data_IF_038598711012
#
_entry.id   IF_038598711012
#
_cell.length_a   1.000
_cell.length_b   1.000
_cell.length_c   1.000
_cell.angle_alpha   90.00
_cell.angle_beta   90.00
_cell.angle_gamma   90.00
#
_symmetry.space_group_name_H-M   'P 1'
#
loop_
_entity.id
_entity.type
_entity.pdbx_description
1 polymer ?
#
# COMPACT_ATOMS: atom_id res chain seq x y z
N UNK A 1 30.48 54.67 -6.24
CA UNK A 1 29.32 55.09 -5.02
C UNK A 1 29.49 55.81 -4.05
N UNK A 2 29.18 57.41 -4.54
CA UNK A 2 29.59 57.99 -3.16
C UNK A 2 28.74 58.27 -1.87
N UNK A 3 27.92 57.40 -1.39
CA UNK A 3 26.94 57.21 -0.43
C UNK A 3 28.78 57.71 1.24
N UNK A 4 28.07 59.16 1.77
CA UNK A 4 29.04 59.26 2.95
C UNK A 4 28.20 58.60 4.10
N UNK A 5 29.17 57.67 4.81
CA UNK A 5 28.33 56.61 5.59
C UNK A 5 29.53 55.70 6.39
N UNK A 6 29.36 55.36 7.16
CA UNK A 6 30.33 54.45 8.42
C UNK A 6 30.55 53.12 7.47
N UNK A 7 31.48 52.34 6.96
CA UNK A 7 31.44 50.83 6.97
C UNK A 7 31.33 49.90 7.61
N UNK A 8 30.88 50.59 8.85
CA UNK A 8 31.16 49.50 9.69
C UNK A 8 29.81 48.93 10.19
N UNK A 9 29.58 47.73 10.53
CA UNK A 9 28.52 47.03 10.61
C UNK A 9 27.71 47.66 11.93
N UNK A 10 26.70 48.04 12.12
CA UNK A 10 25.95 48.01 13.27
C UNK A 10 25.51 46.80 13.82
N UNK A 11 26.31 47.10 15.15
CA UNK A 11 25.52 45.73 16.12
C UNK A 11 24.13 45.19 15.96
N UNK A 12 23.88 43.93 15.67
CA UNK A 12 22.34 43.34 15.38
C UNK A 12 21.85 42.71 16.73
N UNK A 13 21.16 42.94 17.28
CA UNK A 13 20.64 42.55 18.27
C UNK A 13 19.65 41.60 17.84
N UNK A 14 19.95 39.79 17.86
CA UNK A 14 19.05 38.95 17.79
C UNK A 14 18.11 38.57 18.89
N UNK A 15 17.45 38.76 19.01
CA UNK A 15 15.41 38.43 19.22
C UNK A 15 15.80 36.85 19.92
N UNK A 16 15.63 36.44 20.94
CA UNK A 16 15.68 35.08 21.22
C UNK A 16 14.24 34.29 21.03
N UNK A 17 14.38 33.12 20.21
CA UNK A 17 13.20 32.18 20.22
C UNK A 17 11.75 32.68 21.11
N UNK A 18 12.09 32.70 22.28
CA UNK A 18 11.17 32.68 23.10
C UNK A 18 10.30 34.65 22.89
N UNK A 19 11.15 35.46 22.66
CA UNK A 19 10.69 36.87 22.40
C UNK A 19 9.75 37.35 20.97
N UNK A 20 10.23 36.13 20.27
CA UNK A 20 9.42 35.73 19.17
C UNK A 20 8.77 34.91 19.32
N UNK A 21 8.06 34.45 20.49
CA UNK A 21 6.51 33.62 20.04
C UNK A 21 5.75 34.61 20.33
N UNK A 22 4.32 34.10 19.81
CA UNK A 22 3.47 35.07 19.50
C UNK A 22 1.87 34.54 20.58
N UNK A 23 2.09 33.30 21.10
CA UNK A 23 1.81 32.57 21.82
C UNK A 23 2.26 32.21 23.09
N UNK A 24 1.21 32.27 24.59
CA UNK A 24 2.17 31.73 25.50
C UNK A 24 2.73 30.32 25.83
N UNK A 25 2.78 29.41 24.75
CA UNK A 25 3.43 28.27 24.96
C UNK A 25 3.84 27.39 23.75
N UNK A 26 3.94 28.85 22.65
CA UNK A 26 4.88 28.69 21.46
C UNK A 26 3.73 27.70 20.23
N UNK A 27 2.84 27.15 20.94
CA UNK A 27 1.98 26.80 20.00
C UNK A 27 0.30 27.36 19.83
N UNK A 28 -0.12 27.56 18.45
CA UNK A 28 -1.37 28.08 18.03
C UNK A 28 -2.17 27.45 18.86
N UNK A 29 -2.57 25.89 18.51
CA UNK A 29 -3.28 25.03 18.89
C UNK A 29 -3.69 24.92 19.98
N UNK A 30 -2.62 25.05 21.57
CA UNK A 30 -2.58 24.78 22.85
C UNK A 30 -2.65 26.22 23.33
N UNK A 31 -2.76 27.51 22.39
CA UNK A 31 -2.90 29.04 23.00
C UNK A 31 -4.07 29.77 23.19
N UNK A 32 -4.49 29.61 21.38
CA UNK A 32 -5.80 30.25 20.43
C UNK A 32 -7.12 29.87 20.19
N UNK A 33 -6.86 28.02 20.52
CA UNK A 33 -8.12 27.50 20.10
C UNK A 33 -8.30 27.46 18.38
N UNK A 34 -7.10 27.87 17.55
CA UNK A 34 -7.22 27.29 16.22
C UNK A 34 -7.53 26.42 16.01
N UNK A 35 -7.86 26.36 14.68
CA UNK A 35 -7.77 24.80 13.96
C UNK A 35 -6.77 24.40 13.57
N UNK A 36 -6.57 23.32 13.83
CA UNK A 36 -5.04 22.84 13.03
C UNK A 36 -5.99 22.32 11.31
N UNK A 37 -4.59 22.12 10.86
CA UNK A 37 -5.21 21.24 9.67
C UNK A 37 -5.91 19.88 9.76
N UNK A 38 -5.55 19.37 10.52
CA UNK A 38 -6.39 18.10 11.05
C UNK A 38 -7.42 18.16 10.59
N UNK A 39 -8.24 19.33 12.13
CA UNK A 39 -9.74 19.82 12.37
C UNK A 39 -10.08 20.50 11.20
N UNK A 40 -9.84 21.16 9.96
CA UNK A 40 -9.90 21.40 8.76
C UNK A 40 -10.34 20.01 7.46
N UNK A 41 -9.91 19.42 7.79
CA UNK A 41 -9.46 18.11 6.76
C UNK A 41 -10.82 17.07 7.26
N UNK A 42 -10.97 17.07 8.99
CA UNK A 42 -11.63 16.40 9.61
C UNK A 42 -13.19 16.64 9.06
N UNK A 43 -13.41 18.20 9.21
CA UNK A 43 -15.16 18.99 8.76
C UNK A 43 -15.37 18.40 7.41
N UNK A 44 -14.25 18.98 6.64
CA UNK A 44 -14.53 18.54 5.25
C UNK A 44 -14.47 16.91 4.83
N UNK A 45 -14.25 16.26 5.27
CA UNK A 45 -14.57 14.56 5.27
C UNK A 45 -16.21 14.45 6.18
N UNK A 46 -16.17 14.81 7.09
CA UNK A 46 -17.28 15.01 7.64
C UNK A 46 -18.54 15.36 6.75
N UNK A 47 -18.55 16.39 5.97
CA UNK A 47 -19.33 17.15 5.13
C UNK A 47 -19.34 16.11 3.56
N UNK A 48 -18.58 15.67 3.04
CA UNK A 48 -18.50 14.70 2.20
C UNK A 48 -18.91 13.78 2.45
N UNK A 49 -18.87 12.76 3.53
CA UNK A 49 -19.69 11.38 3.96
C UNK A 49 -21.03 11.78 3.73
N UNK A 50 -21.31 12.72 4.91
CA UNK A 50 -22.34 13.31 4.99
C UNK A 50 -23.54 13.44 3.37
N UNK A 51 -22.94 14.26 2.76
CA UNK A 51 -23.41 14.58 1.11
C UNK A 51 -23.68 12.73 0.36
N UNK A 52 -22.17 12.21 0.34
CA UNK A 52 -22.79 10.84 0.04
C UNK A 52 -23.56 9.69 0.36
N UNK A 53 -23.83 10.09 1.94
CA UNK A 53 -25.12 9.26 2.59
C UNK A 53 -26.07 9.44 2.18
N UNK A 54 -26.46 11.07 1.89
CA UNK A 54 -27.99 11.42 1.48
C UNK A 54 -27.95 10.84 -0.10
N UNK A 55 -26.79 10.76 -1.06
CA UNK A 55 -27.01 10.05 -2.36
C UNK A 55 -26.69 9.02 -2.39
N UNK A 56 -26.58 8.03 -1.63
CA UNK A 56 -26.85 6.61 -1.51
C UNK A 56 -28.13 6.41 -1.48
N UNK A 57 -29.07 7.27 -0.19
CA UNK A 57 -30.37 7.00 0.23
C UNK A 57 -31.50 7.56 -0.66
N UNK A 58 -31.00 8.23 -1.89
CA UNK A 58 -31.48 8.98 -2.94
C UNK A 58 -31.70 8.21 -4.16
N UNK A 59 -30.20 7.55 -4.18
CA UNK A 59 -30.21 7.07 -5.63
C UNK A 59 -29.43 5.83 -5.34
N UNK A 60 -30.15 5.15 -5.83
CA UNK A 60 -29.26 3.66 -6.06
C UNK A 60 -28.15 3.80 -7.17
N UNK A 61 -26.47 4.37 -6.57
CA UNK A 61 -25.60 4.09 -7.49
C UNK A 61 -25.70 2.86 -7.98
N UNK A 62 -25.70 2.54 -9.52
CA UNK A 62 -25.26 1.51 -10.13
C UNK A 62 -23.82 0.89 -9.23
N UNK A 63 -23.66 -0.41 -9.56
CA UNK A 63 -22.32 -0.69 -8.91
C UNK A 63 -21.39 -0.61 -9.81
N UNK A 64 -21.84 -0.92 -11.00
CA UNK A 64 -20.91 -0.02 -12.13
C UNK A 64 -20.18 1.40 -11.86
N UNK A 65 -20.41 2.64 -11.28
CA UNK A 65 -20.53 3.84 -11.08
C UNK A 65 -19.15 3.67 -10.30
N UNK A 66 -19.66 3.09 -8.82
CA UNK A 66 -18.88 2.93 -7.43
C UNK A 66 -17.60 1.85 -8.10
N UNK A 67 -17.63 0.94 -8.92
CA UNK A 67 -16.07 0.16 -9.10
C UNK A 67 -15.59 1.12 -10.24
N UNK A 68 -16.58 1.79 -11.01
CA UNK A 68 -15.42 2.85 -11.51
C UNK A 68 -14.66 4.22 -11.44
N UNK A 69 -15.20 4.68 -10.16
CA UNK A 69 -14.64 5.76 -9.61
C UNK A 69 -13.78 4.99 -8.63
N UNK A 70 -13.89 4.05 -8.25
CA UNK A 70 -12.87 3.08 -7.26
C UNK A 70 -11.93 3.40 -8.43
N UNK A 71 -11.41 2.29 -9.51
CA UNK A 71 -10.42 2.39 -10.16
C UNK A 71 -10.13 3.40 -10.67
N UNK A 72 -10.64 5.08 -11.22
CA UNK A 72 -10.77 6.35 -11.34
C UNK A 72 -9.08 6.74 -9.91
N UNK A 73 -10.15 6.81 -8.46
CA UNK A 73 -9.14 7.00 -7.16
C UNK A 73 -8.11 6.37 -7.24
N UNK A 74 -8.22 5.00 -7.68
CA UNK A 74 -7.16 4.03 -7.27
C UNK A 74 -5.59 4.12 -7.98
N UNK A 75 -6.17 4.66 -8.81
CA UNK A 75 -5.13 4.89 -10.50
C UNK A 75 -4.63 2.65 -10.90
N UNK A 76 -6.11 2.28 -10.85
CA UNK A 76 -6.40 0.64 -11.08
C UNK A 76 -6.00 0.66 -12.70
N UNK A 77 -5.35 0.04 -13.04
CA UNK A 77 -4.90 -0.38 -14.68
C UNK A 77 -5.19 -2.16 -14.22
N UNK A 78 -6.35 -1.99 -15.45
CA UNK A 78 -6.67 -3.89 -15.72
C UNK A 78 -5.91 -3.93 -16.27
N UNK A 79 -4.91 -5.39 -15.77
CA UNK A 79 -4.09 -6.18 -16.57
C UNK A 79 -5.15 -7.22 -17.83
N UNK A 80 -4.38 -6.75 -18.72
CA UNK A 80 -4.75 -7.28 -20.01
C UNK A 80 -4.56 -8.83 -20.44
N UNK A 81 -3.17 -8.48 -19.80
CA UNK A 81 -1.92 -9.89 -20.06
C UNK A 81 -1.27 -10.56 -18.63
N UNK A 82 -0.56 -11.94 -18.80
CA UNK A 82 0.31 -11.72 -17.72
C UNK A 82 1.22 -12.66 -18.50
N UNK A 83 2.57 -11.95 -17.90
CA UNK A 83 3.70 -12.55 -18.62
C UNK A 83 4.37 -13.85 -18.25
N UNK A 84 4.89 -14.48 -18.79
CA UNK A 84 5.25 -16.10 -18.20
C UNK A 84 6.44 -16.13 -17.40
N UNK A 85 5.29 -16.55 -16.40
CA UNK A 85 6.51 -17.07 -14.73
C UNK A 85 7.86 -17.21 -15.51
N UNK A 86 8.69 -17.16 -14.07
CA UNK A 86 10.18 -17.30 -14.36
C UNK A 86 10.32 -18.60 -12.93
N UNK A 87 10.53 -19.72 -13.59
CA UNK A 87 10.49 -21.19 -12.20
C UNK A 87 11.94 -20.41 -11.60
N UNK A 88 12.01 -20.67 -10.11
CA UNK A 88 13.33 -20.47 -9.52
C UNK A 88 13.78 -21.90 -8.41
N UNK A 89 12.76 -23.09 -8.91
CA UNK A 89 13.28 -23.81 -7.78
C UNK A 89 11.68 -24.79 -7.28
N UNK A 90 12.43 -25.38 -6.47
CA UNK A 90 11.10 -26.52 -5.70
C UNK A 90 11.67 -27.29 -4.73
N UNK A 91 10.68 -27.64 -3.90
CA UNK A 91 10.83 -28.84 -3.20
C UNK A 91 9.73 -29.64 -2.44
N UNK A 92 9.94 -31.01 -2.50
CA UNK A 92 8.76 -32.19 -2.43
C UNK A 92 8.65 -31.86 -1.14
N UNK A 93 7.24 -31.97 -0.39
CA UNK A 93 6.18 -32.17 0.94
C UNK A 93 5.47 -33.84 0.59
N UNK A 94 5.15 -33.94 2.00
CA UNK A 94 4.54 -35.18 1.95
C UNK A 94 3.01 -34.86 1.07
N UNK A 95 2.10 -35.92 0.01
CA UNK A 95 1.75 -35.18 -0.88
C UNK A 95 0.96 -34.33 -1.59
N UNK A 96 2.58 -33.49 -1.87
CA UNK A 96 2.35 -31.94 -2.46
C UNK A 96 3.79 -31.45 -3.01
N UNK A 97 3.67 -30.63 -3.97
CA UNK A 97 5.54 -29.82 -4.32
C UNK A 97 4.69 -28.89 -4.08
N UNK A 98 5.92 -27.78 -3.80
CA UNK A 98 5.99 -26.37 -3.65
C UNK A 98 6.82 -25.60 -4.94
N UNK A 99 6.54 -24.90 -5.74
CA UNK A 99 7.19 -24.28 -6.69
C UNK A 99 7.12 -22.97 -6.06
N UNK A 100 8.53 -21.90 -6.45
CA UNK A 100 8.66 -21.25 -6.24
C UNK A 100 9.15 -20.38 -7.85
N UNK A 101 8.28 -19.29 -8.24
CA UNK A 101 8.06 -18.53 -9.04
C UNK A 101 8.46 -17.38 -8.99
N UNK A 102 8.61 -16.32 -9.96
CA UNK A 102 8.21 -14.66 -9.90
C UNK A 102 7.52 -14.70 -11.52
N UNK A 103 6.73 -13.86 -11.57
CA UNK A 103 6.20 -12.72 -12.64
C UNK A 103 6.51 -11.48 -12.20
N UNK A 104 6.45 -11.34 -13.48
CA UNK A 104 6.58 -9.62 -13.74
C UNK A 104 5.25 -8.56 -13.59
N UNK A 105 5.19 -7.45 -12.69
CA UNK A 105 4.36 -6.67 -12.39
C UNK A 105 3.45 -5.81 -13.68
N UNK A 106 2.97 -4.79 -13.19
CA UNK A 106 2.67 -3.56 -14.13
C UNK A 106 3.42 -3.07 -14.94
N UNK A 107 4.94 -3.09 -14.59
CA UNK A 107 6.11 -2.74 -15.41
C UNK A 107 6.74 -3.28 -15.29
N UNK A 108 8.23 -3.45 -14.62
CA UNK A 108 9.15 -4.35 -14.63
C UNK A 108 9.82 -4.49 -13.06
N UNK A 109 8.67 -4.42 -12.05
CA UNK A 109 8.65 -4.94 -10.77
C UNK A 109 8.53 -5.98 -10.44
N UNK A 110 8.91 -7.40 -9.72
CA UNK A 110 8.41 -8.35 -9.70
C UNK A 110 7.59 -8.95 -8.95
N UNK A 111 6.96 -9.72 -8.79
CA UNK A 111 5.96 -10.21 -8.16
C UNK A 111 6.36 -11.80 -7.53
N UNK A 112 7.09 -12.10 -6.58
CA UNK A 112 7.27 -14.02 -5.80
C UNK A 112 6.54 -14.40 -5.55
N UNK A 113 6.30 -15.59 -6.16
CA UNK A 113 4.80 -16.54 -5.36
C UNK A 113 5.47 -17.87 -5.34
N UNK A 114 4.38 -18.12 -4.36
CA UNK A 114 4.95 -20.02 -4.13
C UNK A 114 3.51 -20.36 -4.79
N UNK A 115 3.39 -21.76 -5.72
CA UNK A 115 2.57 -22.37 -5.95
C UNK A 115 2.58 -23.39 -5.59
N UNK A 116 1.63 -23.87 -4.34
CA UNK A 116 1.64 -25.03 -4.06
C UNK A 116 0.90 -26.38 -4.92
N UNK A 117 0.84 -27.58 -4.93
CA UNK A 117 0.16 -28.31 -5.91
C UNK A 117 0.19 -29.69 -5.48
N UNK A 118 -1.24 -30.09 -5.16
CA UNK A 118 -1.13 -31.11 -4.57
C UNK A 118 -1.27 -32.92 -5.37
N UNK A 119 -0.56 -33.94 -5.06
CA UNK A 119 -0.32 -34.88 -5.71
C UNK A 119 -2.46 -35.50 -6.27
N UNK A 120 -2.88 -34.94 -5.52
CA UNK A 120 -4.56 -35.55 -6.05
C UNK A 120 -5.26 -33.87 -5.90
N UNK A 121 -5.73 -33.63 -6.86
CA UNK A 121 -5.99 -32.64 -7.76
C UNK A 121 -7.87 -32.31 -7.27
N UNK A 122 -8.20 -31.17 -6.73
CA UNK A 122 -9.80 -31.45 -7.22
C UNK A 122 -10.29 -30.55 -7.89
N UNK A 123 -9.24 -29.92 -9.01
CA UNK A 123 -9.65 -29.13 -9.79
C UNK A 123 -10.05 -27.61 -9.87
N UNK A 124 -9.80 -27.07 -8.34
CA UNK A 124 -10.02 -25.74 -7.62
C UNK A 124 -8.30 -25.48 -7.44
N UNK A 125 -8.50 -23.90 -7.56
CA UNK A 125 -7.41 -23.42 -7.21
C UNK A 125 -8.03 -21.98 -6.25
N UNK A 126 -6.56 -21.81 -5.36
CA UNK A 126 -6.98 -20.69 -4.20
C UNK A 126 -5.74 -19.80 -4.19
N UNK A 127 -6.00 -18.07 -4.25
CA UNK A 127 -5.05 -17.34 -4.30
C UNK A 127 -5.12 -17.02 -3.08
N UNK A 128 -3.80 -17.60 -2.19
CA UNK A 128 -3.93 -16.98 -0.31
C UNK A 128 -3.06 -15.79 -0.50
N UNK A 129 -3.69 -14.53 -0.33
CA UNK A 129 -3.55 -13.54 0.37
C UNK A 129 -2.90 -13.51 1.45
N UNK A 130 -1.73 -13.22 2.33
CA UNK A 130 -1.35 -12.80 3.54
C UNK A 130 -0.82 -11.51 3.80
N UNK A 131 -0.97 -10.21 4.65
CA UNK A 131 -0.40 -9.22 5.05
C UNK A 131 1.01 -9.50 5.21
N UNK A 132 1.66 -10.83 5.77
CA UNK A 132 3.18 -11.28 6.06
C UNK A 132 3.72 -11.70 4.72
N UNK A 133 2.74 -11.33 3.66
CA UNK A 133 3.53 -12.42 2.58
C UNK A 133 3.43 -13.89 2.11
N UNK A 134 3.80 -14.70 1.03
CA UNK A 134 3.66 -15.75 0.49
C UNK A 134 4.19 -16.72 1.81
N UNK A 135 4.94 -16.47 2.69
CA UNK A 135 5.84 -17.53 3.73
C UNK A 135 4.62 -17.39 4.67
N UNK A 136 3.62 -16.53 4.94
CA UNK A 136 2.60 -16.98 6.21
C UNK A 136 1.90 -17.95 5.97
N UNK A 137 1.89 -19.03 6.40
CA UNK A 137 0.80 -20.08 6.90
C UNK A 137 1.61 -21.43 5.76
N UNK A 138 2.69 -21.32 5.36
CA UNK A 138 3.25 -22.16 4.60
C UNK A 138 4.02 -22.79 4.68
N UNK A 139 4.36 -23.19 6.62
CA UNK A 139 4.49 -24.07 7.33
C UNK A 139 3.57 -25.62 7.17
N UNK A 140 4.49 -26.58 7.54
CA UNK A 140 3.94 -27.97 7.59
C UNK A 140 2.85 -27.42 8.80
N UNK A 141 1.48 -28.10 8.93
CA UNK A 141 0.67 -27.84 10.08
C UNK A 141 -0.08 -26.36 9.97
N UNK A 142 0.43 -25.31 8.78
CA UNK A 142 -0.48 -24.17 8.30
C UNK A 142 -1.20 -23.79 7.84
N UNK A 143 -2.36 -23.32 7.47
CA UNK A 143 -3.65 -22.94 6.74
C UNK A 143 -3.43 -23.85 5.03
N UNK A 144 -2.63 -22.94 4.77
CA UNK A 144 -2.39 -23.37 3.24
C UNK A 144 -2.34 -24.93 3.03
N UNK A 145 -1.36 -25.42 4.03
CA UNK A 145 -1.16 -27.07 3.91
C UNK A 145 -3.00 -27.75 3.66
N UNK A 146 -3.37 -27.38 4.58
CA UNK A 146 -4.66 -27.56 4.81
C UNK A 146 -5.38 -27.48 3.66
N UNK A 147 -5.50 -26.69 2.79
CA UNK A 147 -6.32 -26.47 1.64
C UNK A 147 -6.26 -27.52 0.19
N UNK A 148 -4.05 -27.36 0.45
CA UNK A 148 -3.65 -28.48 -0.54
C UNK A 148 -3.62 -29.89 -0.28
N UNK A 149 -3.94 -30.25 1.11
CA UNK A 149 -4.19 -31.77 1.48
C UNK A 149 -5.47 -32.14 1.66
N UNK A 150 -6.57 -30.66 0.71
CA UNK A 150 -7.72 -30.92 0.47
C UNK A 150 -8.29 -31.01 -1.01
N UNK A 151 -7.24 -31.00 -1.87
CA UNK A 151 -6.53 -30.96 -3.24
C UNK A 151 -6.92 -29.52 -4.11
N UNK A 152 -6.76 -28.42 -3.60
CA UNK A 152 -7.12 -27.07 -3.76
C UNK A 152 -5.26 -26.79 -4.52
N UNK A 153 -5.34 -26.43 -5.95
CA UNK A 153 -4.11 -26.06 -5.89
C UNK A 153 -3.79 -24.43 -5.38
N UNK A 154 -2.75 -24.09 -4.67
CA UNK A 154 -2.87 -22.64 -3.88
C UNK A 154 -1.58 -22.11 -4.19
N UNK A 155 -1.88 -20.76 -4.86
CA UNK A 155 -0.97 -19.61 -5.04
C UNK A 155 -1.03 -18.66 -4.00
N UNK A 156 0.32 -18.62 -3.55
CA UNK A 156 0.55 -17.48 -2.58
C UNK A 156 1.39 -16.70 -3.22
N UNK A 157 0.95 -14.82 -2.98
CA UNK A 157 1.72 -14.08 -3.65
C UNK A 157 2.92 -13.30 -2.07
N UNK A 158 3.56 -12.87 -2.72
CA UNK A 158 4.44 -11.42 -1.68
C UNK A 158 3.62 -10.36 -3.41
N UNK A 159 2.71 -9.62 -2.72
CA UNK A 159 2.53 -8.37 -3.30
C UNK A 159 3.78 -7.25 -2.62
N UNK A 160 3.28 -6.26 -3.74
CA UNK A 160 4.44 -4.91 -3.16
C UNK A 160 4.23 -4.34 -2.19
N UNK A 161 5.05 -4.33 -1.27
CA UNK A 161 5.11 -3.65 0.02
C UNK A 161 5.21 -5.19 1.42
N UNK A 162 5.14 -6.41 0.99
CA UNK A 162 4.81 -7.77 1.53
C UNK A 162 6.12 -8.72 1.50
N UNK A 163 6.62 -9.51 2.36
CA UNK A 163 7.16 -10.48 2.11
C UNK A 163 8.95 -9.84 1.87
N UNK A 164 9.58 -10.41 0.45
CA UNK A 164 9.92 -9.97 -0.31
C UNK A 164 10.19 -9.01 -0.94
N UNK A 165 9.11 -8.59 -1.22
CA UNK A 165 8.50 -7.11 -1.92
C UNK A 165 8.84 -6.15 -0.89
N UNK A 166 8.51 -5.93 0.42
CA UNK A 166 8.84 -5.59 1.55
C UNK A 166 9.84 -4.00 1.33
N UNK A 167 9.95 -3.26 1.74
CA UNK A 167 10.75 -1.89 2.12
C UNK A 167 12.72 -2.61 2.56
N UNK A 168 12.46 -3.19 3.27
CA UNK A 168 13.61 -3.82 4.02
C UNK A 168 13.93 -3.32 5.25
N UNK A 169 15.59 -2.82 5.75
CA UNK A 169 15.88 -2.02 6.48
C UNK A 169 16.17 -0.68 6.22
N UNK A 170 15.22 -0.06 5.41
CA UNK A 170 15.20 1.72 5.34
C UNK A 170 15.72 2.14 6.23
N UNK A 171 16.68 3.48 6.66
CA UNK A 171 16.69 4.16 7.79
C UNK A 171 15.57 5.21 7.76
N UNK A 172 14.84 5.62 8.44
CA UNK A 172 14.12 6.94 8.46
C UNK A 172 13.20 6.41 7.71
N UNK A 173 12.37 4.75 7.25
CA UNK A 173 10.90 4.76 6.55
C UNK A 173 10.01 4.75 8.13
N UNK A 174 9.00 5.10 7.83
CA UNK A 174 7.80 4.76 8.76
C UNK A 174 7.26 3.85 8.65
N UNK A 175 6.99 2.35 9.15
CA UNK A 175 5.75 1.79 8.83
C UNK A 175 4.20 2.17 9.75
N UNK A 176 3.12 2.35 8.82
CA UNK A 176 1.85 2.34 9.42
C UNK A 176 1.08 1.31 9.10
N UNK A 177 0.31 1.00 9.65
CA UNK A 177 -0.53 -0.11 9.15
C UNK A 177 0.28 -1.32 8.49
N UNK A 178 1.74 -1.97 8.73
CA UNK A 178 2.44 -2.63 7.86
C UNK A 178 2.47 -1.93 6.27
N UNK A 179 2.53 -0.74 6.30
CA UNK A 179 2.64 -0.31 4.75
C UNK A 179 4.08 0.68 5.46
N UNK A 180 4.65 0.91 4.43
CA UNK A 180 5.84 2.13 4.26
C UNK A 180 5.31 2.79 3.86
N UNK A 181 5.54 4.02 4.81
CA UNK A 181 5.34 5.61 4.58
C UNK A 181 5.68 6.24 3.53
N UNK A 182 7.14 5.82 3.37
CA UNK A 182 7.69 6.01 1.62
C UNK A 182 7.08 5.46 0.26
N UNK A 183 6.55 3.89 0.52
CA UNK A 183 5.98 3.16 -0.65
C UNK A 183 4.91 3.98 -0.59
N UNK A 184 4.08 4.30 0.27
CA UNK A 184 2.60 5.17 0.61
C UNK A 184 2.63 6.74 -0.52
N UNK A 185 3.84 6.81 -0.21
CA UNK A 185 3.83 8.21 -0.49
C UNK A 185 3.94 8.06 -2.24
N UNK A 186 5.10 7.48 -2.51
CA UNK A 186 5.54 7.46 -3.47
C UNK A 186 4.02 7.19 -4.42
N UNK A 187 3.68 5.97 -4.20
CA UNK A 187 2.30 5.60 -5.34
C UNK A 187 1.43 6.81 -5.58
N UNK A 188 1.24 7.38 -3.92
CA UNK A 188 -0.11 8.93 -4.69
C UNK A 188 0.79 9.88 -5.50
N UNK A 189 2.11 9.98 -5.03
CA UNK A 189 2.67 10.89 -5.96
C UNK A 189 2.90 10.32 -7.30
N UNK A 190 3.07 9.41 -8.17
CA UNK A 190 2.74 8.68 -9.14
C UNK A 190 1.16 8.25 -9.48
N UNK A 191 0.20 8.94 -9.31
CA UNK A 191 -1.38 8.79 -9.41
C UNK A 191 -2.06 7.44 -8.95
N UNK A 192 -1.13 6.77 -8.49
CA UNK A 192 -1.49 5.53 -7.81
C UNK A 192 -1.63 5.24 -6.31
N UNK A 193 -2.80 4.02 -5.98
CA UNK A 193 -2.48 3.57 -4.63
C UNK A 193 -2.38 2.20 -4.73
N UNK A 194 -1.44 1.98 -3.29
CA UNK A 194 -1.21 0.56 -3.24
C UNK A 194 -2.09 -0.38 -3.28
N UNK A 195 -3.16 0.29 -2.87
CA UNK A 195 -4.65 -0.92 -3.11
C UNK A 195 -4.73 -0.91 -4.53
N UNK A 196 -4.87 0.16 -5.28
CA UNK A 196 -5.01 -0.13 -6.99
C UNK A 196 -3.81 -1.01 -7.52
N UNK A 197 -2.30 -0.90 -7.43
CA UNK A 197 -1.59 -1.83 -7.33
C UNK A 197 -1.26 -3.34 -7.01
N UNK A 198 -2.07 -3.45 -5.84
CA UNK A 198 -2.09 -4.52 -5.31
C UNK A 198 -3.58 -5.41 -5.95
N UNK A 199 -4.27 -4.61 -6.43
CA UNK A 199 -5.83 -5.15 -6.90
C UNK A 199 -5.51 -6.01 -8.08
N UNK A 200 -4.25 -5.02 -9.46
CA UNK A 200 -3.89 -5.63 -10.46
C UNK A 200 -3.02 -6.51 -10.70
N UNK A 201 -2.36 -7.09 -9.30
CA UNK A 201 -1.21 -7.92 -9.11
C UNK A 201 -1.97 -9.02 -8.91
N UNK A 202 -3.35 -9.05 -8.04
CA UNK A 202 -4.17 -10.14 -7.55
C UNK A 202 -4.69 -10.71 -9.40
N UNK A 203 -5.07 -9.58 -10.17
CA UNK A 203 -6.27 -10.12 -11.20
C UNK A 203 -4.83 -10.27 -12.38
N UNK A 204 -3.67 -10.40 -11.86
CA UNK A 204 -2.71 -10.92 -12.73
C UNK A 204 -2.11 -12.14 -12.58
N UNK A 205 -2.42 -12.59 -11.15
CA UNK A 205 -1.64 -13.80 -10.72
C UNK A 205 -3.18 -14.84 -11.16
N UNK A 206 -4.38 -14.26 -10.67
CA UNK A 206 -5.69 -14.77 -11.26
C UNK A 206 -5.42 -15.78 -12.62
N UNK A 207 -4.81 -15.22 -13.30
CA UNK A 207 -4.81 -15.31 -14.76
C UNK A 207 -3.46 -16.75 -14.77
N UNK A 208 -3.01 -17.03 -13.47
CA UNK A 208 -1.67 -18.05 -13.79
C UNK A 208 -2.95 -19.65 -13.37
N UNK A 209 -3.67 -19.33 -12.55
CA UNK A 209 -4.47 -20.04 -11.90
C UNK A 209 -5.50 -20.82 -13.21
#
# INVERSE_FOLDING_TARGET
>A
LGMPGSAAEEEVNFSTAQELQKTATGQLANSLGGETIFDINRKEAEMLISRLQAKRETSALASAEIINSAKKLSGFNNPSEVREPIFTGRFQRQGYVIEKYFVKGEEDYVIPYLLFKPDNKNNKALLYIHPSGKSAESSEGGEIEWFVKNGFTVLAPDLIGTGETGPGSFKGDAVILGVSNNMWFTSVITGKSIAGIRTADIIRLRMLL
#
